data_IF_828883723791
#
_entry.id   IF_828883723791
#
_cell.length_a   1.000
_cell.length_b   1.000
_cell.length_c   1.000
_cell.angle_alpha   90.00
_cell.angle_beta   90.00
_cell.angle_gamma   90.00
#
_symmetry.space_group_name_H-M   'P 1'
#
loop_
_entity.id
_entity.type
_entity.pdbx_description
1 polymer ?
#
# COMPACT_ATOMS: atom_id res chain seq x y z
N UNK A 1 37.54 40.70 28.39
CA UNK A 1 38.04 39.15 28.73
C UNK A 1 37.19 38.68 27.67
N UNK A 2 38.08 37.63 26.55
CA UNK A 2 38.00 36.53 25.70
C UNK A 2 36.37 35.78 25.03
N UNK A 3 36.11 36.03 23.75
CA UNK A 3 35.41 35.33 23.38
C UNK A 3 35.07 33.59 23.75
N UNK A 4 33.80 32.78 23.39
CA UNK A 4 33.65 31.89 22.90
C UNK A 4 32.41 31.32 22.67
N UNK A 5 31.23 31.45 22.03
CA UNK A 5 30.18 29.93 22.22
C UNK A 5 31.34 28.86 21.62
N UNK A 6 30.69 27.43 22.03
CA UNK A 6 30.10 26.82 20.95
C UNK A 6 28.87 25.80 21.03
N UNK A 7 28.43 25.81 19.86
CA UNK A 7 27.55 24.14 19.65
C UNK A 7 27.84 23.38 20.32
N UNK A 8 26.58 22.26 20.93
CA UNK A 8 26.82 20.93 21.12
C UNK A 8 25.06 20.48 20.39
N UNK A 9 25.15 20.10 19.34
CA UNK A 9 24.51 18.85 19.16
C UNK A 9 23.22 18.57 19.10
N UNK A 10 22.61 19.03 17.86
CA UNK A 10 21.30 18.71 17.34
C UNK A 10 21.34 17.02 17.19
N UNK A 11 20.71 16.30 18.22
CA UNK A 11 20.20 15.03 18.05
C UNK A 11 18.87 14.67 17.23
N UNK A 12 19.83 14.45 15.54
CA UNK A 12 19.01 13.80 14.69
C UNK A 12 18.04 12.75 15.40
N UNK A 13 16.93 12.40 16.04
CA UNK A 13 16.58 10.70 15.73
C UNK A 13 16.21 11.10 14.89
N UNK A 14 17.15 9.50 13.62
CA UNK A 14 16.93 8.88 12.63
C UNK A 14 15.65 7.88 13.02
N UNK A 15 14.67 7.87 13.00
CA UNK A 15 13.29 6.85 13.61
C UNK A 15 13.45 6.21 11.53
N UNK A 16 14.80 5.60 10.98
CA UNK A 16 14.39 4.91 10.41
C UNK A 16 14.05 3.14 10.86
N UNK A 17 12.56 3.06 11.04
CA UNK A 17 11.89 2.38 11.71
C UNK A 17 11.50 1.61 10.41
N UNK A 18 12.36 0.62 9.48
CA UNK A 18 12.00 -0.18 8.32
C UNK A 18 11.42 -0.79 9.10
N UNK A 19 9.87 -1.04 9.09
CA UNK A 19 9.14 -2.52 9.32
C UNK A 19 9.21 -3.02 8.65
N UNK A 20 10.14 -4.29 8.20
CA UNK A 20 9.93 -5.30 7.77
C UNK A 20 9.79 -6.45 8.49
N UNK A 21 8.40 -6.01 9.28
CA UNK A 21 7.75 -6.99 9.85
C UNK A 21 7.42 -8.04 8.99
N UNK A 22 7.55 -9.11 8.49
CA UNK A 22 7.15 -10.34 8.31
C UNK A 22 6.28 -10.58 9.01
N UNK A 23 5.07 -9.94 9.56
CA UNK A 23 3.95 -10.61 10.36
C UNK A 23 3.41 -11.63 9.49
N UNK A 24 3.67 -12.79 9.75
CA UNK A 24 2.57 -13.50 8.67
C UNK A 24 1.37 -13.12 9.67
N UNK A 25 0.56 -12.50 9.38
CA UNK A 25 -0.99 -12.00 9.35
C UNK A 25 -1.70 -13.54 9.10
N UNK A 26 -2.30 -14.17 10.05
CA UNK A 26 -2.99 -15.43 9.98
C UNK A 26 -4.55 -15.21 9.50
N UNK A 27 -5.00 -13.76 8.77
CA UNK A 27 -5.81 -13.78 7.74
C UNK A 27 -5.25 -14.19 6.86
N UNK A 28 -3.91 -14.04 6.30
CA UNK A 28 -3.16 -14.23 4.78
C UNK A 28 -2.73 -15.46 4.84
N UNK A 29 -2.67 -16.17 5.90
CA UNK A 29 -1.89 -17.69 5.53
C UNK A 29 -3.46 -18.91 4.44
N UNK A 30 -4.49 -18.35 4.11
CA UNK A 30 -5.33 -18.53 3.49
C UNK A 30 -5.46 -18.12 1.79
N UNK A 31 -4.52 -16.62 1.85
CA UNK A 31 -4.60 -16.33 0.68
C UNK A 31 -3.24 -17.26 0.06
N UNK A 32 -3.61 -17.62 -1.39
CA UNK A 32 -2.37 -18.00 -2.56
C UNK A 32 -1.40 -17.02 -2.47
N UNK A 33 -0.77 -16.05 -1.98
CA UNK A 33 0.06 -14.65 -2.04
C UNK A 33 1.61 -15.63 -1.61
N UNK A 34 2.53 -15.56 -2.32
CA UNK A 34 3.73 -15.46 -1.61
C UNK A 34 3.87 -14.60 -0.83
N UNK A 35 4.17 -15.57 0.38
CA UNK A 35 4.32 -14.56 1.39
C UNK A 35 5.97 -13.65 1.27
N UNK A 36 6.69 -14.12 0.36
CA UNK A 36 8.14 -13.04 0.09
C UNK A 36 7.85 -11.81 -0.10
N UNK A 37 6.46 -11.93 -1.10
CA UNK A 37 6.37 -10.47 -1.29
C UNK A 37 5.54 -9.79 -0.22
N UNK A 38 6.17 -9.86 0.70
CA UNK A 38 5.76 -8.55 1.81
C UNK A 38 4.89 -7.18 1.38
N UNK A 39 5.36 -6.77 -0.14
CA UNK A 39 4.33 -5.31 -0.53
C UNK A 39 3.24 -5.65 -1.30
N UNK A 40 3.02 -6.86 -2.05
CA UNK A 40 1.63 -7.31 -2.55
C UNK A 40 1.05 -7.76 -1.27
N UNK A 41 1.35 -8.50 0.21
CA UNK A 41 0.62 -8.94 0.81
C UNK A 41 -0.31 -8.03 1.61
N UNK A 42 0.78 -6.94 1.76
CA UNK A 42 0.32 -5.82 2.56
C UNK A 42 -0.43 -4.84 2.03
N UNK A 43 -0.72 -4.73 0.63
CA UNK A 43 -1.40 -3.86 -0.32
C UNK A 43 -2.82 -4.53 -0.51
N UNK A 44 -2.66 -6.27 -0.68
CA UNK A 44 -3.95 -7.12 -0.47
C UNK A 44 -4.58 -6.81 0.67
N UNK A 45 -4.23 -7.25 1.58
CA UNK A 45 -4.54 -6.80 2.89
C UNK A 45 -6.02 -6.06 2.63
N UNK A 46 -4.86 -4.65 2.44
CA UNK A 46 -6.55 -3.13 2.19
C UNK A 46 -7.12 -3.06 1.25
N UNK A 47 -7.03 -4.02 0.08
CA UNK A 47 -7.67 -3.97 -1.04
C UNK A 47 -8.64 -4.82 -0.58
N UNK A 48 -8.61 -6.24 0.05
CA UNK A 48 -10.00 -7.08 0.60
C UNK A 48 -10.46 -6.25 1.03
N UNK A 49 -9.86 -5.16 2.75
CA UNK A 49 -10.72 -4.88 3.29
C UNK A 49 -11.71 -4.03 3.08
N UNK A 50 -11.00 -3.57 2.00
CA UNK A 50 -11.71 -1.39 1.56
C UNK A 50 -12.01 -1.56 -0.08
N UNK A 51 -12.06 -2.99 -0.81
CA UNK A 51 -12.22 -2.76 -1.94
C UNK A 51 -13.36 -4.03 -2.50
N UNK A 52 -12.95 -4.83 -2.26
CA UNK A 52 -13.43 -6.30 -2.65
C UNK A 52 -15.04 -6.40 -1.23
N UNK A 53 -14.80 -5.91 0.07
CA UNK A 53 -15.95 -5.85 0.96
C UNK A 53 -17.21 -4.73 0.16
N UNK A 54 -16.61 -4.25 -0.62
CA UNK A 54 -17.84 -2.68 -0.72
C UNK A 54 -18.90 -3.11 -1.91
N UNK A 55 -18.28 -4.10 -3.02
CA UNK A 55 -18.91 -4.53 -3.75
C UNK A 55 -19.11 -6.11 -4.48
N UNK A 56 -19.80 -6.81 -3.75
CA UNK A 56 -19.93 -7.51 -3.90
C UNK A 56 -20.30 -8.24 -5.40
N UNK A 57 -19.49 -8.83 -6.17
CA UNK A 57 -20.01 -9.24 -7.68
C UNK A 57 -19.37 -8.31 -8.94
N UNK A 58 -18.99 -6.89 -8.05
CA UNK A 58 -17.81 -5.83 -8.94
C UNK A 58 -16.41 -6.26 -9.29
N UNK A 59 -16.00 -6.91 -7.88
CA UNK A 59 -14.13 -6.68 -7.86
C UNK A 59 -14.37 -8.07 -7.40
N UNK A 60 -15.06 -9.11 -7.23
CA UNK A 60 -15.02 -10.22 -6.68
C UNK A 60 -13.76 -11.14 -7.75
N UNK A 61 -13.36 -10.87 -9.02
CA UNK A 61 -12.62 -11.47 -9.61
C UNK A 61 -10.84 -11.40 -8.95
N UNK A 62 -11.10 -9.70 -8.21
CA UNK A 62 -9.39 -9.29 -7.43
C UNK A 62 -9.43 -10.39 -6.72
N UNK A 63 -10.00 -11.01 -5.88
CA UNK A 63 -9.56 -12.40 -4.94
C UNK A 63 -9.27 -13.16 -5.72
N UNK A 64 -8.84 -13.80 -6.68
CA UNK A 64 -8.29 -14.35 -7.48
C UNK A 64 -6.53 -14.09 -7.96
N UNK A 65 -6.41 -12.47 -7.49
CA UNK A 65 -5.33 -12.07 -8.31
C UNK A 65 -4.21 -11.80 -6.87
N UNK A 66 -3.57 -12.75 -6.89
CA UNK A 66 -2.49 -13.53 -5.60
C UNK A 66 -1.19 -13.43 -6.27
N UNK A 67 -0.80 -12.39 -7.62
CA UNK A 67 0.47 -12.47 -7.61
C UNK A 67 0.54 -10.90 -8.63
N UNK A 68 1.71 -10.44 -8.70
CA UNK A 68 2.09 -8.79 -9.59
C UNK A 68 1.43 -9.09 -10.69
N UNK A 69 1.98 -9.94 -11.46
CA UNK A 69 1.73 -10.19 -12.83
C UNK A 69 0.35 -10.13 -13.07
N UNK A 70 -0.58 -10.80 -11.92
CA UNK A 70 -1.77 -10.85 -12.25
C UNK A 70 -2.69 -9.63 -12.28
N UNK A 71 -2.37 -8.91 -11.38
CA UNK A 71 -2.64 -7.46 -11.32
C UNK A 71 -2.29 -6.70 -12.35
N UNK A 72 -1.35 -6.95 -12.82
CA UNK A 72 -0.58 -5.86 -14.17
C UNK A 72 -1.52 -6.50 -15.61
N UNK A 73 -1.58 -7.64 -15.25
CA UNK A 73 -2.78 -8.75 -16.34
C UNK A 73 -3.93 -8.14 -16.56
N UNK A 74 -4.82 -7.50 -15.50
CA UNK A 74 -5.61 -6.95 -15.12
C UNK A 74 -6.02 -5.77 -15.75
N UNK A 75 -4.75 -5.17 -15.88
CA UNK A 75 -4.79 -3.59 -16.30
C UNK A 75 -4.88 -2.53 -15.23
N UNK A 76 -5.22 -3.29 -13.98
CA UNK A 76 -5.69 -2.14 -12.84
C UNK A 76 -4.23 -1.70 -12.12
N UNK A 77 -3.35 -2.17 -12.76
CA UNK A 77 -1.62 -1.20 -12.49
C UNK A 77 -0.79 -1.53 -13.52
N UNK A 78 -0.65 0.01 -13.41
CA UNK A 78 0.98 0.00 -14.43
C UNK A 78 2.09 -0.12 -13.52
N UNK A 79 3.13 -0.73 -13.74
CA UNK A 79 4.23 -1.49 -13.01
C UNK A 79 4.97 -0.35 -12.74
N UNK A 80 5.16 -0.14 -11.59
CA UNK A 80 6.39 1.49 -11.23
C UNK A 80 5.89 2.88 -11.54
N UNK A 81 4.41 2.79 -12.35
CA UNK A 81 3.47 3.72 -12.61
C UNK A 81 2.46 4.27 -11.58
N UNK A 82 2.25 4.76 -10.31
CA UNK A 82 1.34 5.31 -9.78
C UNK A 82 -0.02 5.93 -10.48
N UNK A 83 0.22 6.62 -11.29
CA UNK A 83 -0.16 7.66 -12.21
C UNK A 83 -0.68 7.35 -13.38
N UNK A 84 -0.88 6.14 -13.89
CA UNK A 84 -1.41 5.49 -15.01
C UNK A 84 -1.72 4.22 -14.11
N UNK A 85 -2.05 3.59 -13.06
CA UNK A 85 -2.31 2.67 -12.37
C UNK A 85 -4.48 2.80 -11.90
N UNK A 86 -4.82 2.46 -12.72
CA UNK A 86 -6.38 2.93 -12.17
C UNK A 86 -7.01 2.25 -10.99
N UNK A 87 -6.40 1.39 -10.45
CA UNK A 87 -6.45 0.98 -8.95
C UNK A 87 -6.31 2.25 -7.96
N UNK A 88 -5.22 3.36 -8.52
CA UNK A 88 -4.68 4.22 -7.75
C UNK A 88 -6.16 5.46 -8.07
N UNK A 89 -5.43 5.74 -9.28
CA UNK A 89 -6.21 6.88 -9.75
C UNK A 89 -7.86 6.99 -9.23
N UNK A 90 -8.29 6.01 -9.14
CA UNK A 90 -9.67 5.96 -8.96
C UNK A 90 -9.90 6.17 -7.34
N UNK A 91 -9.28 6.51 -6.79
CA UNK A 91 -8.64 6.35 -4.94
C UNK A 91 -9.28 8.05 -5.01
N UNK A 92 -10.58 8.43 -3.63
CA UNK A 92 -10.59 10.23 -3.27
C UNK A 92 -9.52 10.44 -2.62
N UNK A 93 -8.03 9.46 -2.71
CA UNK A 93 -6.72 10.08 -2.00
C UNK A 93 -5.93 10.52 -3.35
N UNK A 94 -6.50 10.61 -4.55
CA UNK A 94 -6.14 11.23 -5.65
C UNK A 94 -7.11 12.14 -6.53
N UNK A 95 -8.11 12.34 -5.65
CA UNK A 95 -9.02 13.22 -6.16
C UNK A 95 -10.39 12.07 -6.52
N UNK A 96 -10.04 10.94 -6.81
CA UNK A 96 -10.94 10.14 -7.84
C UNK A 96 -12.38 9.73 -6.48
N UNK A 97 -13.18 8.87 -6.89
CA UNK A 97 -14.47 9.03 -6.11
C UNK A 97 -14.69 7.53 -5.44
N UNK A 98 -13.45 6.72 -5.53
CA UNK A 98 -13.47 5.54 -5.01
C UNK A 98 -13.30 5.71 -3.16
N UNK A 99 -13.83 4.78 -2.17
CA UNK A 99 -14.68 3.79 -1.89
C UNK A 99 -16.33 5.33 -2.09
N UNK A 100 -16.88 4.29 -2.96
CA UNK A 100 -18.22 5.70 -2.58
C UNK A 100 -18.85 5.45 -1.97
N UNK A 101 -19.46 6.69 -1.24
CA UNK A 101 -20.10 6.62 -0.39
C UNK A 101 -18.86 6.14 1.27
N UNK A 102 -18.04 5.88 0.99
CA UNK A 102 -16.66 5.31 2.12
C UNK A 102 -15.83 6.57 2.36
N UNK A 103 -15.21 6.54 3.42
CA UNK A 103 -14.53 7.40 3.88
C UNK A 103 -12.93 7.33 2.80
N UNK A 104 -12.17 7.85 2.64
CA UNK A 104 -10.50 8.38 2.39
C UNK A 104 -9.90 6.54 2.83
N UNK A 105 -9.19 6.14 2.02
CA UNK A 105 -8.39 5.38 2.60
C UNK A 105 -7.48 6.04 4.03
N UNK A 106 -6.79 5.54 5.19
CA UNK A 106 -5.81 6.42 5.66
C UNK A 106 -4.71 6.15 5.17
N UNK A 107 -3.69 7.11 5.87
CA UNK A 107 -2.21 7.00 5.23
C UNK A 107 -2.10 5.39 4.48
N UNK A 108 -1.07 4.81 6.25
CA UNK A 108 -0.96 3.74 5.76
C UNK A 108 -1.22 2.78 5.42
N UNK A 109 -3.03 2.40 4.94
CA UNK A 109 -3.48 1.88 3.81
C UNK A 109 -3.21 2.47 2.26
N UNK A 110 -2.99 3.72 2.35
CA UNK A 110 -2.80 4.03 1.09
C UNK A 110 -1.13 3.89 0.73
N UNK A 111 -0.61 4.50 1.48
CA UNK A 111 1.26 4.22 1.20
C UNK A 111 1.30 2.54 1.06
N UNK A 112 0.80 1.79 1.71
CA UNK A 112 1.13 0.17 1.84
C UNK A 112 0.61 -0.56 -0.15
N UNK A 113 -0.64 0.18 -0.84
CA UNK A 113 -0.88 0.36 -1.93
C UNK A 113 0.28 0.95 -2.92
N UNK A 114 0.45 1.98 -2.73
CA UNK A 114 1.56 3.40 -3.49
C UNK A 114 2.57 2.53 -3.63
N UNK A 115 3.53 2.18 -2.11
CA UNK A 115 4.66 1.14 -2.73
C UNK A 115 4.99 0.20 -2.69
N UNK A 116 3.43 -0.88 -2.71
CA UNK A 116 3.52 -1.92 -3.72
C UNK A 116 3.95 -1.48 -5.29
N UNK A 117 2.99 -0.99 -5.93
CA UNK A 117 2.94 -0.12 -7.02
C UNK A 117 4.27 0.00 -7.49
N UNK A 118 4.84 0.93 -6.96
CA UNK A 118 5.86 1.57 -7.16
C UNK A 118 7.53 0.71 -6.88
N UNK A 119 7.27 -0.23 -6.69
CA UNK A 119 8.26 -1.42 -6.06
C UNK A 119 7.98 -2.03 -6.93
N UNK A 120 7.02 -2.31 -8.20
CA UNK A 120 6.81 -3.56 -9.65
C UNK A 120 7.76 -3.40 -10.61
#
# INVERSE_FOLDING_TARGET
>A
MTKLLPIFTLVLLISCQTDNSNSFDPDLANSQIDPINTNLVKSYKVIQDRCISCHTGYHNSWASYTTDQAWIDSGNITAGVIGDSPLVTKLKNRGGNMPIGGPNLTNDEYDAIVTWIEAL
#
